data_IF_169523873067
#
_entry.id   IF_169523873067
#
_cell.length_a   1.000
_cell.length_b   1.000
_cell.length_c   1.000
_cell.angle_alpha   90.00
_cell.angle_beta   90.00
_cell.angle_gamma   90.00
#
_symmetry.space_group_name_H-M   'P 1'
#
loop_
_entity.id
_entity.type
_entity.pdbx_description
1 polymer ?
#
# COMPACT_ATOMS: atom_id res chain seq x y z
N UNK A 1 20.99 8.31 -32.72
CA UNK A 1 20.62 7.95 -33.88
C UNK A 1 21.48 8.19 -34.83
N UNK A 2 21.65 8.03 -35.98
CA UNK A 2 21.95 8.70 -37.14
C UNK A 2 21.18 9.15 -38.08
N UNK A 3 21.30 10.73 -38.08
CA UNK A 3 20.18 11.72 -38.92
C UNK A 3 20.72 11.01 -40.06
N UNK A 4 18.84 11.18 -40.51
CA UNK A 4 18.35 11.21 -41.95
C UNK A 4 19.17 11.61 -42.78
N UNK A 5 19.98 11.34 -44.01
CA UNK A 5 21.04 11.87 -45.19
C UNK A 5 19.99 13.35 -45.43
N UNK A 6 20.62 13.93 -45.81
CA UNK A 6 20.09 15.59 -46.54
C UNK A 6 20.67 15.01 -48.13
N UNK A 7 20.05 15.58 -48.96
CA UNK A 7 20.49 15.93 -50.52
C UNK A 7 21.88 17.28 -50.83
N UNK A 8 22.70 16.64 -51.08
CA UNK A 8 23.46 18.27 -51.27
C UNK A 8 22.50 19.41 -51.71
N UNK A 9 21.44 19.71 -52.62
CA UNK A 9 20.43 20.46 -53.04
C UNK A 9 18.88 19.46 -53.11
N UNK A 10 18.05 20.82 -52.80
CA UNK A 10 16.48 20.63 -53.05
C UNK A 10 16.68 21.05 -54.46
N UNK A 11 16.12 20.42 -55.36
CA UNK A 11 15.86 20.80 -56.84
C UNK A 11 14.52 21.15 -56.93
N UNK A 12 14.12 22.26 -57.33
CA UNK A 12 12.43 22.75 -57.37
C UNK A 12 12.20 22.70 -58.84
N UNK A 13 13.21 22.13 -59.92
CA UNK A 13 12.84 21.59 -60.70
C UNK A 13 13.68 20.52 -61.44
N UNK A 14 13.34 19.91 -62.60
CA UNK A 14 14.26 19.31 -63.51
C UNK A 14 15.27 19.60 -64.20
N UNK A 15 15.50 21.19 -64.29
CA UNK A 15 15.60 21.69 -64.79
C UNK A 15 16.54 22.44 -64.13
N UNK A 16 16.70 22.47 -62.92
CA UNK A 16 17.68 23.16 -61.55
C UNK A 16 18.44 21.81 -61.05
N UNK A 17 18.06 20.65 -60.63
CA UNK A 17 18.55 19.70 -61.06
C UNK A 17 19.77 19.55 -61.77
N UNK A 18 19.33 19.75 -63.22
CA UNK A 18 20.71 19.26 -64.64
C UNK A 18 21.54 20.67 -64.45
N UNK A 19 21.35 21.28 -64.42
CA UNK A 19 22.13 22.31 -64.10
C UNK A 19 23.63 22.20 -62.93
N UNK A 20 22.85 21.41 -61.60
CA UNK A 20 23.27 21.99 -60.50
C UNK A 20 24.35 20.29 -60.02
N UNK A 21 23.86 19.63 -60.84
CA UNK A 21 24.81 17.68 -60.63
C UNK A 21 26.27 17.67 -61.59
N UNK A 22 26.61 18.09 -62.66
CA UNK A 22 27.18 18.23 -63.26
C UNK A 22 28.94 18.52 -62.39
N UNK A 23 28.32 20.06 -61.42
CA UNK A 23 29.54 20.67 -60.46
C UNK A 23 29.59 19.45 -59.25
N UNK A 24 28.58 18.71 -58.66
CA UNK A 24 28.40 17.99 -57.52
C UNK A 24 28.15 16.37 -57.52
N UNK A 25 28.39 15.79 -58.81
CA UNK A 25 28.41 14.56 -58.74
C UNK A 25 29.21 13.64 -57.46
N UNK A 26 30.12 14.22 -57.36
CA UNK A 26 30.75 13.18 -55.79
C UNK A 26 29.50 13.33 -55.04
N UNK A 27 29.24 14.47 -54.29
CA UNK A 27 28.36 14.84 -53.44
C UNK A 27 26.92 14.08 -53.52
N UNK A 28 26.37 14.45 -54.75
CA UNK A 28 25.27 13.41 -55.51
C UNK A 28 25.48 11.68 -55.10
N UNK A 29 26.75 11.22 -55.28
CA UNK A 29 27.16 9.52 -54.64
C UNK A 29 27.39 9.20 -53.61
N UNK A 30 27.95 10.20 -52.56
CA UNK A 30 28.06 9.99 -51.48
C UNK A 30 26.34 10.19 -50.58
N UNK A 31 26.19 10.92 -51.53
CA UNK A 31 24.34 11.30 -50.52
C UNK A 31 23.08 9.55 -51.01
N UNK A 32 23.26 9.36 -52.54
CA UNK A 32 22.97 7.96 -52.55
C UNK A 32 23.24 6.78 -52.08
N UNK A 33 24.44 6.75 -51.95
CA UNK A 33 25.23 5.54 -50.83
C UNK A 33 24.68 5.57 -49.68
N UNK A 34 24.72 7.15 -48.68
CA UNK A 34 24.40 7.15 -48.05
C UNK A 34 23.01 6.33 -47.54
N UNK A 35 22.04 7.44 -48.13
CA UNK A 35 20.24 6.76 -47.98
C UNK A 35 20.50 5.54 -48.13
N UNK A 36 20.69 4.57 -49.35
CA UNK A 36 20.52 3.60 -49.22
C UNK A 36 21.41 2.91 -48.11
N UNK A 37 22.60 3.03 -47.28
CA UNK A 37 22.46 2.35 -46.22
C UNK A 37 21.64 2.60 -45.15
N UNK A 38 21.30 3.77 -44.91
CA UNK A 38 20.66 4.20 -43.93
C UNK A 38 19.27 3.65 -44.27
N UNK A 39 18.24 3.45 -45.36
CA UNK A 39 17.63 2.65 -45.22
C UNK A 39 17.01 1.39 -44.57
N UNK A 40 18.32 0.41 -45.32
CA UNK A 40 18.70 -0.68 -44.85
C UNK A 40 18.93 -0.76 -43.60
N UNK A 41 19.45 0.05 -42.59
CA UNK A 41 19.65 0.04 -41.54
C UNK A 41 18.49 0.19 -40.74
N UNK A 42 17.73 1.52 -41.04
CA UNK A 42 16.33 2.09 -40.73
C UNK A 42 15.00 0.67 -40.60
N UNK A 43 15.44 -0.52 -42.00
CA UNK A 43 14.41 -1.34 -41.87
C UNK A 43 14.43 -2.75 -41.23
N UNK A 44 15.76 -2.72 -40.97
CA UNK A 44 16.25 -3.78 -40.22
C UNK A 44 16.32 -3.16 -38.49
N UNK A 45 16.24 -2.00 -38.26
CA UNK A 45 15.86 -1.64 -36.76
C UNK A 45 14.39 -1.87 -36.59
N UNK A 46 13.60 -1.27 -37.42
CA UNK A 46 12.13 -1.83 -37.78
C UNK A 46 11.38 -3.06 -37.23
N UNK A 47 12.23 -3.87 -38.28
CA UNK A 47 12.23 -4.96 -37.61
C UNK A 47 12.56 -5.79 -36.45
N UNK A 48 13.78 -5.33 -35.82
CA UNK A 48 14.19 -5.65 -34.69
C UNK A 48 12.97 -4.82 -33.27
N UNK A 49 12.51 -4.05 -33.50
CA UNK A 49 11.97 -3.00 -32.79
C UNK A 49 10.28 -3.69 -32.80
N UNK A 50 9.66 -4.12 -33.85
CA UNK A 50 8.16 -4.89 -33.41
C UNK A 50 8.81 -6.53 -33.26
N UNK A 51 9.68 -6.86 -33.23
CA UNK A 51 9.69 -8.25 -32.84
C UNK A 51 10.35 -8.39 -31.50
N UNK A 52 10.55 -7.41 -30.68
CA UNK A 52 10.66 -6.96 -29.24
C UNK A 52 9.70 -6.86 -28.87
N UNK A 53 8.47 -5.62 -29.78
CA UNK A 53 7.57 -5.24 -29.24
C UNK A 53 6.62 -6.79 -29.23
N UNK A 54 6.41 -7.49 -30.14
CA UNK A 54 5.53 -8.81 -30.12
C UNK A 54 6.40 -9.66 -29.25
N UNK A 55 7.51 -9.86 -28.65
CA UNK A 55 8.04 -10.70 -27.46
C UNK A 55 7.57 -9.98 -26.00
N UNK A 56 7.71 -8.68 -25.68
CA UNK A 56 6.79 -7.81 -24.70
C UNK A 56 5.57 -8.13 -24.15
N UNK A 57 4.71 -8.12 -25.68
CA UNK A 57 3.29 -8.69 -25.41
C UNK A 57 2.99 -9.90 -25.33
N UNK A 58 3.90 -10.89 -26.10
CA UNK A 58 3.39 -12.43 -25.26
C UNK A 58 3.86 -12.47 -23.82
N UNK A 59 4.94 -11.78 -23.51
CA UNK A 59 5.45 -12.09 -21.63
C UNK A 59 4.19 -11.11 -21.02
N UNK A 60 3.80 -9.89 -21.32
CA UNK A 60 2.64 -9.56 -20.66
C UNK A 60 1.31 -10.43 -20.21
N UNK A 61 0.97 -11.09 -21.78
CA UNK A 61 -0.36 -12.08 -21.86
C UNK A 61 -0.04 -13.45 -20.97
N UNK A 62 1.33 -13.71 -21.28
CA UNK A 62 1.22 -15.22 -19.93
C UNK A 62 1.53 -14.40 -18.30
N UNK A 63 1.72 -12.99 -18.37
CA UNK A 63 1.64 -12.74 -16.79
C UNK A 63 0.55 -12.38 -16.64
N UNK A 64 -0.89 -12.09 -17.28
CA UNK A 64 -2.04 -11.74 -16.76
C UNK A 64 -2.69 -12.96 -17.10
N UNK A 65 -2.31 -14.17 -18.07
CA UNK A 65 -2.85 -15.46 -17.70
C UNK A 65 -2.42 -16.14 -16.66
N UNK A 66 -1.62 -16.17 -16.05
CA UNK A 66 -0.95 -16.76 -14.91
C UNK A 66 -1.44 -15.77 -13.62
N UNK A 67 -1.62 -14.43 -13.53
CA UNK A 67 -2.41 -13.81 -12.50
C UNK A 67 -3.86 -13.88 -12.29
N UNK A 68 -5.00 -14.29 -13.47
CA UNK A 68 -5.80 -14.79 -13.29
C UNK A 68 -6.39 -16.43 -13.00
N UNK A 69 -5.49 -16.95 -12.60
CA UNK A 69 -5.34 -18.19 -12.63
C UNK A 69 -5.28 -18.33 -11.01
N UNK A 70 -4.03 -17.52 -10.41
CA UNK A 70 -3.75 -17.60 -8.89
C UNK A 70 -5.05 -16.66 -8.44
N UNK A 71 -5.59 -15.61 -9.09
CA UNK A 71 -6.57 -15.11 -8.33
C UNK A 71 -7.80 -16.24 -8.10
N UNK A 72 -8.02 -16.69 -9.04
CA UNK A 72 -8.69 -17.88 -9.63
C UNK A 72 -8.90 -18.86 -8.43
N UNK A 73 -8.04 -19.65 -8.62
CA UNK A 73 -7.51 -20.43 -7.35
C UNK A 73 -7.02 -19.92 -5.69
N UNK A 74 -7.14 -18.70 -5.60
CA UNK A 74 -7.47 -17.65 -4.30
C UNK A 74 -8.50 -17.90 -4.08
N UNK A 75 -9.64 -17.60 -5.05
CA UNK A 75 -10.93 -17.60 -4.92
C UNK A 75 -11.94 -18.81 -4.64
N UNK A 76 -11.24 -19.63 -4.97
CA UNK A 76 -11.53 -21.06 -4.63
C UNK A 76 -11.52 -21.50 -3.07
N UNK A 77 -9.81 -21.18 -2.34
CA UNK A 77 -9.52 -21.52 -1.31
C UNK A 77 -10.45 -20.67 -0.18
N UNK A 78 -10.46 -19.65 -0.69
CA UNK A 78 -11.81 -18.18 0.31
C UNK A 78 -12.58 -18.89 -0.01
N UNK A 79 -13.60 -19.62 -0.94
CA UNK A 79 -14.79 -20.10 -0.47
C UNK A 79 -15.04 -21.17 0.01
N UNK A 80 -13.89 -22.38 -0.03
CA UNK A 80 -13.74 -23.15 0.94
C UNK A 80 -13.04 -22.88 2.43
N UNK A 81 -12.38 -22.21 2.62
CA UNK A 81 -12.49 -21.38 4.23
C UNK A 81 -13.51 -21.32 4.69
N UNK A 82 -14.46 -20.01 4.16
CA UNK A 82 -15.58 -19.53 4.14
C UNK A 82 -16.25 -20.82 4.72
N UNK A 83 -16.48 -21.84 3.41
CA UNK A 83 -17.46 -22.68 3.86
C UNK A 83 -17.18 -23.69 5.17
N UNK A 84 -15.81 -24.24 5.56
CA UNK A 84 -15.29 -24.70 6.50
C UNK A 84 -15.65 -24.28 7.77
N UNK A 85 -15.60 -22.51 8.03
CA UNK A 85 -16.00 -21.71 9.11
C UNK A 85 -17.25 -21.65 9.15
N UNK A 86 -17.93 -21.48 8.34
CA UNK A 86 -19.58 -21.93 8.81
C UNK A 86 -19.94 -23.24 9.17
N UNK A 87 -19.49 -24.11 8.60
CA UNK A 87 -19.76 -25.16 9.17
C UNK A 87 -19.32 -26.00 10.52
N UNK A 88 -18.33 -25.22 10.85
CA UNK A 88 -17.55 -25.00 12.17
C UNK A 88 -18.47 -24.49 13.23
N UNK A 89 -19.13 -23.18 13.01
CA UNK A 89 -20.00 -22.12 13.37
C UNK A 89 -21.05 -23.01 13.91
N UNK A 90 -21.99 -23.80 12.76
CA UNK A 90 -22.99 -24.65 12.67
C UNK A 90 -22.52 -25.18 13.87
N UNK A 91 -21.88 -26.63 14.13
CA UNK A 91 -21.38 -27.29 14.84
C UNK A 91 -21.25 -27.00 15.97
N UNK A 92 -20.55 -25.58 16.51
CA UNK A 92 -20.40 -25.52 17.74
C UNK A 92 -21.64 -24.80 18.22
N UNK A 93 -22.63 -24.27 17.34
CA UNK A 93 -24.59 -24.09 18.11
C UNK A 93 -25.29 -25.11 18.39
N UNK A 94 -25.14 -26.04 17.27
CA UNK A 94 -25.73 -27.02 18.02
C UNK A 94 -25.17 -27.85 19.27
N UNK A 95 -23.63 -27.67 19.35
CA UNK A 95 -23.17 -28.33 20.83
C UNK A 95 -23.78 -27.50 22.19
N UNK A 96 -23.53 -25.98 22.03
CA UNK A 96 -24.28 -25.22 23.00
C UNK A 96 -25.60 -25.29 23.05
N UNK A 97 -26.65 -26.17 22.13
CA UNK A 97 -28.14 -26.35 22.60
C UNK A 97 -28.09 -27.37 22.97
N UNK A 98 -26.82 -28.48 22.55
CA UNK A 98 -27.32 -29.69 23.22
C UNK A 98 -26.73 -29.55 24.49
N UNK A 99 -25.93 -28.78 25.22
CA UNK A 99 -25.20 -28.35 26.46
C UNK A 99 -26.69 -28.30 27.33
N UNK A 100 -27.26 -26.92 26.65
CA UNK A 100 -28.37 -26.17 27.51
C UNK A 100 -29.23 -26.88 27.83
N UNK A 101 -29.67 -28.06 27.03
CA UNK A 101 -30.74 -28.84 26.76
C UNK A 101 -30.47 -30.24 28.25
N UNK A 102 -28.95 -30.17 28.12
CA UNK A 102 -28.83 -31.21 29.02
C UNK A 102 -28.58 -30.95 30.65
N UNK A 103 -28.16 -29.62 30.72
CA UNK A 103 -28.08 -28.90 31.84
C UNK A 103 -29.71 -28.70 32.62
N UNK A 104 -30.41 -28.40 31.68
CA UNK A 104 -31.91 -28.46 32.34
C UNK A 104 -32.61 -29.59 32.27
N UNK A 105 -32.27 -30.69 31.51
CA UNK A 105 -32.75 -32.47 32.32
C UNK A 105 -31.90 -32.55 33.62
N UNK A 106 -30.63 -32.33 33.91
CA UNK A 106 -30.18 -32.50 35.11
C UNK A 106 -30.63 -31.80 36.13
N UNK A 107 -31.33 -30.35 35.67
CA UNK A 107 -32.16 -29.79 36.87
C UNK A 107 -33.54 -30.43 37.22
N UNK A 108 -34.03 -30.57 35.96
CA UNK A 108 -35.08 -31.16 36.69
C UNK A 108 -35.50 -32.66 36.91
N UNK A 109 -34.18 -33.33 36.82
CA UNK A 109 -34.13 -34.82 37.56
C UNK A 109 -33.53 -34.70 39.20
N UNK A 110 -32.93 -33.45 39.45
CA UNK A 110 -32.36 -32.98 40.80
C UNK A 110 -33.72 -32.82 41.54
N UNK A 111 -34.65 -32.01 41.26
CA UNK A 111 -35.95 -31.52 41.84
C UNK A 111 -36.79 -32.67 41.64
N UNK A 112 -36.92 -33.58 40.74
CA UNK A 112 -37.55 -34.81 40.84
C UNK A 112 -37.13 -35.88 41.93
N UNK A 113 -35.91 -35.95 42.57
CA UNK A 113 -35.55 -36.68 43.66
C UNK A 113 -35.63 -35.65 44.88
N UNK A 114 -35.97 -34.33 45.01
CA UNK A 114 -36.23 -33.92 46.40
C UNK A 114 -37.37 -34.25 46.46
N UNK A 115 -37.65 -34.66 48.06
CA UNK A 115 -38.62 -35.11 48.91
C UNK A 115 -39.88 -33.88 48.87
N UNK A 116 -41.11 -34.64 48.33
CA UNK A 116 -41.87 -33.73 48.79
C UNK A 116 -42.13 -33.57 50.38
N UNK A 117 -42.05 -32.92 51.15
CA UNK A 117 -42.32 -32.27 52.54
C UNK A 117 -43.63 -31.79 52.34
N UNK A 118 -44.98 -32.12 52.72
CA UNK A 118 -46.01 -30.86 52.73
C UNK A 118 -45.35 -30.15 53.37
N UNK A 119 -45.21 -28.50 52.71
CA UNK A 119 -44.79 -27.51 53.52
C UNK A 119 -46.41 -26.86 54.18
N UNK A 120 -46.64 -26.97 55.10
CA UNK A 120 -48.04 -26.73 55.42
C UNK A 120 -47.70 -25.24 55.72
N UNK A 121 -49.01 -24.55 54.98
CA UNK A 121 -48.67 -23.30 54.97
C UNK A 121 -48.99 -22.51 56.02
N UNK A 122 -47.83 -21.71 56.33
CA UNK A 122 -47.94 -20.95 57.78
C UNK A 122 -46.97 -19.50 57.36
N UNK A 123 -48.59 -18.25 56.93
CA UNK A 123 -47.41 -17.24 57.52
C UNK A 123 -48.45 -16.91 58.53
N UNK A 124 -47.81 -15.63 59.70
CA UNK A 124 -46.82 -14.72 59.18
C UNK A 124 -45.86 -14.21 60.62
N UNK A 125 -45.03 -13.45 60.04
CA UNK A 125 -44.04 -12.12 60.88
C UNK A 125 -43.34 -11.42 60.63
N UNK A 126 -43.53 -10.39 59.95
CA UNK A 126 -43.04 -9.21 60.04
C UNK A 126 -41.41 -9.06 60.58
N UNK A 127 -40.38 -8.17 59.83
CA UNK A 127 -39.34 -7.32 59.95
C UNK A 127 -38.81 -6.76 59.05
N UNK A 128 -39.62 -5.83 58.71
CA UNK A 128 -39.07 -4.41 58.59
C UNK A 128 -37.43 -4.26 57.70
N UNK A 129 -37.30 -3.96 56.93
CA UNK A 129 -36.50 -2.33 56.47
C UNK A 129 -36.93 -2.42 55.05
N UNK A 130 -37.70 -0.84 55.54
CA UNK A 130 -37.76 0.32 53.93
C UNK A 130 -36.88 0.02 52.74
N UNK A 131 -38.46 0.19 51.65
CA UNK A 131 -37.72 0.66 50.28
C UNK A 131 -37.93 2.37 50.42
N UNK A 132 -37.45 2.48 49.72
CA UNK A 132 -37.76 3.59 48.62
C UNK A 132 -37.43 5.44 48.95
N UNK A 133 -36.31 6.03 48.38
CA UNK A 133 -35.96 7.09 47.15
C UNK A 133 -36.50 8.18 47.86
N UNK A 134 -35.35 9.30 47.64
CA UNK A 134 -35.52 10.40 47.03
C UNK A 134 -36.25 11.78 47.31
N UNK A 135 -35.35 12.98 48.22
CA UNK A 135 -35.83 14.06 47.55
C UNK A 135 -35.04 15.15 48.15
N UNK A 136 -34.26 15.98 47.55
CA UNK A 136 -33.10 16.73 48.30
C UNK A 136 -34.69 17.92 48.10
N UNK A 137 -34.54 19.07 48.87
CA UNK A 137 -33.99 20.50 48.15
C UNK A 137 -33.03 21.75 49.02
N UNK A 138 -32.06 22.17 47.85
CA UNK A 138 -31.77 24.01 47.77
C UNK A 138 -31.33 24.34 49.02
N UNK A 139 -29.92 24.82 48.67
CA UNK A 139 -29.05 25.56 47.54
C UNK A 139 -28.05 25.68 48.01
N UNK A 140 -27.11 26.24 46.76
CA UNK A 140 -26.92 27.91 47.04
C UNK A 140 -25.78 28.13 44.98
N UNK A 141 -26.37 28.66 44.18
CA UNK A 141 -25.88 29.07 42.92
C UNK A 141 -24.43 29.48 42.87
N UNK A 142 -23.64 30.13 42.08
CA UNK A 142 -23.64 31.04 40.81
C UNK A 142 -22.31 29.82 39.96
N UNK A 143 -22.47 30.22 38.72
CA UNK A 143 -22.40 29.51 37.50
C UNK A 143 -21.09 30.65 36.68
N UNK A 144 -20.83 30.57 35.73
CA UNK A 144 -20.44 29.23 34.34
C UNK A 144 -19.22 28.98 34.33
N UNK A 145 -18.78 28.13 33.60
CA UNK A 145 -17.93 27.61 32.40
C UNK A 145 -17.96 26.33 31.56
N UNK A 146 -18.40 26.37 30.37
CA UNK A 146 -18.12 26.18 29.30
C UNK A 146 -16.20 25.80 29.16
N UNK A 147 -15.79 24.83 29.28
CA UNK A 147 -14.46 24.88 28.82
C UNK A 147 -14.62 22.76 28.40
N UNK A 148 -14.61 22.94 26.99
CA UNK A 148 -14.00 23.37 25.79
C UNK A 148 -12.85 21.39 26.26
N UNK A 149 -13.25 20.65 24.80
CA UNK A 149 -12.16 20.09 24.23
C UNK A 149 -12.18 18.58 25.14
N UNK A 150 -12.75 17.68 24.45
CA UNK A 150 -12.52 16.11 24.43
C UNK A 150 -11.21 16.06 23.82
N UNK A 151 -10.28 16.01 25.08
CA UNK A 151 -9.32 15.73 24.93
C UNK A 151 -8.84 13.80 24.13
N UNK A 152 -9.26 13.61 23.69
CA UNK A 152 -8.45 12.11 23.35
C UNK A 152 -6.87 12.65 23.61
N UNK A 153 -6.34 11.33 24.85
CA UNK A 153 -5.34 11.38 24.85
C UNK A 153 -4.50 10.45 24.07
N UNK A 154 -3.51 11.42 23.38
CA UNK A 154 -3.23 11.28 21.75
C UNK A 154 -1.75 10.79 22.91
N UNK A 155 -0.92 9.59 21.96
CA UNK A 155 -0.04 8.91 22.73
C UNK A 155 1.73 10.21 22.38
N UNK A 156 2.54 9.71 23.03
CA UNK A 156 3.39 10.58 23.36
C UNK A 156 4.37 11.21 22.32
N UNK A 157 4.56 12.22 22.00
CA UNK A 157 5.36 13.09 20.82
C UNK A 157 6.70 12.47 21.26
N UNK A 158 7.20 11.35 20.03
CA UNK A 158 8.62 11.16 20.02
C UNK A 158 8.98 12.25 19.09
N UNK A 159 10.11 12.85 19.13
CA UNK A 159 11.13 13.75 18.14
C UNK A 159 10.55 13.43 16.55
N UNK A 160 9.98 14.65 16.32
CA UNK A 160 10.28 14.47 14.75
C UNK A 160 11.40 14.27 13.83
N UNK A 161 11.45 13.29 12.71
CA UNK A 161 12.45 12.90 12.09
C UNK A 161 13.32 14.21 11.37
N UNK A 162 14.68 14.03 11.53
CA UNK A 162 15.91 14.67 10.53
C UNK A 162 14.78 15.24 9.60
N UNK A 163 15.20 16.31 8.56
CA UNK A 163 14.76 16.44 7.32
C UNK A 163 15.74 15.59 6.30
N UNK A 164 15.22 14.80 5.12
CA UNK A 164 15.90 13.57 4.11
C UNK A 164 16.11 14.75 3.30
N UNK A 165 17.43 15.03 2.85
CA UNK A 165 18.03 15.24 1.66
C UNK A 165 18.66 14.65 0.90
N UNK A 166 18.39 13.47 0.89
CA UNK A 166 19.04 12.47 0.06
C UNK A 166 20.55 11.68 0.29
N UNK A 167 20.67 11.77 1.46
CA UNK A 167 22.44 11.35 1.64
C UNK A 167 22.42 9.90 1.70
N UNK A 168 22.87 8.33 1.01
CA UNK A 168 22.59 7.12 1.18
C UNK A 168 22.78 6.45 2.85
N UNK A 169 23.87 7.42 2.81
CA UNK A 169 24.45 7.19 4.90
C UNK A 169 23.13 7.05 5.83
N UNK A 170 22.53 8.31 5.49
CA UNK A 170 21.34 8.88 6.48
C UNK A 170 19.96 8.24 6.10
N UNK A 171 19.51 7.43 4.59
CA UNK A 171 18.71 6.80 4.47
C UNK A 171 17.93 5.77 4.97
N UNK A 172 19.03 4.87 6.33
CA UNK A 172 18.62 3.93 7.01
C UNK A 172 17.95 4.22 8.03
N UNK A 173 18.70 5.30 8.69
CA UNK A 173 18.14 6.08 9.91
C UNK A 173 16.62 7.14 9.95
N UNK A 174 17.03 7.61 8.65
CA UNK A 174 15.91 8.38 8.12
C UNK A 174 14.64 6.98 8.00
N UNK A 175 14.80 6.24 7.28
CA UNK A 175 13.73 5.24 7.17
C UNK A 175 12.70 4.45 8.81
N UNK A 176 14.07 4.40 9.44
CA UNK A 176 13.74 3.70 10.64
C UNK A 176 12.77 4.98 11.52
N UNK A 177 13.25 5.96 11.63
CA UNK A 177 12.58 6.71 12.14
C UNK A 177 11.08 7.03 12.03
N UNK A 178 10.60 7.10 10.87
CA UNK A 178 9.39 6.82 9.87
C UNK A 178 8.89 5.95 10.05
N UNK A 179 9.38 4.77 9.78
CA UNK A 179 8.49 3.72 10.53
C UNK A 179 8.25 3.58 12.36
N UNK A 180 9.23 4.20 12.86
CA UNK A 180 9.33 3.91 14.64
C UNK A 180 8.05 5.11 14.68
N UNK A 181 8.22 6.23 14.53
CA UNK A 181 7.02 7.62 13.98
C UNK A 181 5.34 6.73 14.00
N UNK A 182 5.58 6.79 12.76
CA UNK A 182 4.20 6.14 12.27
C UNK A 182 3.39 4.89 13.00
N UNK A 183 4.07 3.99 13.68
CA UNK A 183 3.70 3.00 14.21
C UNK A 183 3.66 3.14 15.41
N UNK A 184 4.40 4.18 15.89
CA UNK A 184 3.99 4.73 17.72
C UNK A 184 2.45 5.49 17.62
N UNK A 185 2.57 6.43 16.44
CA UNK A 185 1.44 7.28 16.43
C UNK A 185 0.60 6.86 15.45
N UNK A 186 0.09 6.01 15.21
CA UNK A 186 -0.64 5.39 14.86
C UNK A 186 -2.15 5.87 14.91
N UNK A 187 -2.48 6.32 16.02
CA UNK A 187 -3.67 7.06 16.26
C UNK A 187 -3.73 8.48 15.61
N UNK A 188 -2.75 8.92 15.07
CA UNK A 188 -2.53 10.30 14.72
C UNK A 188 -2.46 9.94 13.16
N UNK A 189 -2.45 9.25 12.24
CA UNK A 189 -1.94 8.73 11.00
C UNK A 189 -3.21 7.93 10.57
N UNK A 190 -4.36 7.92 10.99
CA UNK A 190 -5.15 6.25 10.03
C UNK A 190 -5.43 6.63 8.81
N UNK A 191 -5.03 7.84 8.34
CA UNK A 191 -5.62 7.38 6.69
C UNK A 191 -4.13 7.19 6.32
N UNK A 192 -3.71 6.68 4.40
CA UNK A 192 -2.82 6.57 3.98
C UNK A 192 -2.39 8.25 3.19
N UNK A 193 -3.34 9.04 2.99
CA UNK A 193 -3.11 10.34 2.36
C UNK A 193 -2.13 11.41 3.89
N UNK A 194 -2.38 10.86 4.88
CA UNK A 194 -1.76 11.72 6.46
C UNK A 194 -0.89 10.95 6.61
N UNK A 195 -0.05 9.62 6.29
CA UNK A 195 1.20 9.19 6.26
C UNK A 195 1.76 9.55 5.32
N UNK A 196 1.56 9.27 3.71
CA UNK A 196 2.23 10.37 2.95
C UNK A 196 2.74 11.50 2.98
N UNK A 197 1.66 12.30 3.53
CA UNK A 197 1.85 13.70 3.40
C UNK A 197 2.61 14.54 4.66
N UNK A 198 2.91 13.06 5.44
CA UNK A 198 3.56 13.52 6.95
C UNK A 198 5.49 13.02 6.41
N UNK A 199 5.32 11.97 5.38
CA UNK A 199 6.62 11.16 4.65
C UNK A 199 6.99 12.48 4.01
N UNK A 200 6.17 13.15 3.01
CA UNK A 200 6.74 13.54 2.04
C UNK A 200 7.27 15.29 2.72
N UNK A 201 6.61 15.89 4.16
CA UNK A 201 7.10 16.78 4.30
C UNK A 201 8.07 16.46 4.96
N UNK A 202 8.96 15.22 5.38
CA UNK A 202 10.04 15.44 5.76
C UNK A 202 11.16 15.35 4.64
N UNK A 203 10.89 14.85 3.52
CA UNK A 203 11.90 14.95 2.34
C UNK A 203 12.50 16.67 1.82
N UNK A 204 13.57 16.42 1.70
CA UNK A 204 13.94 18.13 0.94
C UNK A 204 15.20 17.80 -0.36
N UNK A 205 15.49 19.01 -0.87
CA UNK A 205 16.83 18.66 -1.58
C UNK A 205 16.15 17.94 -2.90
N UNK A 206 17.11 16.29 -3.02
CA UNK A 206 17.45 15.71 -3.87
C UNK A 206 16.01 14.85 -3.64
N UNK A 207 15.67 14.17 -2.80
CA UNK A 207 14.91 13.36 -2.37
C UNK A 207 13.49 14.01 -2.42
N UNK A 208 13.26 14.62 -1.90
CA UNK A 208 12.05 15.26 -3.24
C UNK A 208 11.75 15.21 -4.61
N UNK A 209 12.71 15.75 -4.98
CA UNK A 209 13.09 15.65 -6.27
C UNK A 209 12.66 14.87 -6.74
N UNK A 210 12.41 13.54 -6.40
CA UNK A 210 12.16 11.98 -6.86
C UNK A 210 10.71 12.00 -6.57
N UNK A 211 9.72 12.39 -5.29
CA UNK A 211 8.75 12.16 -5.26
C UNK A 211 7.77 13.31 -5.83
N UNK A 212 8.41 14.58 -6.83
CA UNK A 212 7.48 15.30 -7.05
C UNK A 212 6.71 14.97 -8.45
N UNK A 213 7.63 14.16 -8.93
CA UNK A 213 7.04 13.25 -10.32
C UNK A 213 5.93 12.67 -10.09
N UNK A 214 5.44 11.96 -8.77
CA UNK A 214 4.12 11.59 -8.25
C UNK A 214 3.28 11.95 -7.18
N UNK A 215 3.65 13.42 -7.34
CA UNK A 215 2.61 14.81 -6.65
C UNK A 215 1.82 15.28 -7.93
N UNK A 216 0.82 14.93 -7.79
CA UNK A 216 0.11 15.87 -8.89
C UNK A 216 -1.48 16.40 -7.95
N UNK A 217 -1.68 17.99 -7.79
CA UNK A 217 -2.15 18.97 -7.50
C UNK A 217 -1.95 19.20 -6.15
N UNK A 218 -0.58 18.81 -5.38
CA UNK A 218 -0.53 18.75 -4.24
C UNK A 218 -0.67 17.40 -3.40
N UNK A 219 -0.93 16.24 -3.90
CA UNK A 219 -1.20 15.16 -3.43
C UNK A 219 -0.16 13.97 -3.63
N UNK A 220 0.29 13.21 -3.20
CA UNK A 220 1.14 11.86 -3.80
C UNK A 220 0.13 10.95 -4.43
N UNK A 221 0.41 10.55 -5.33
CA UNK A 221 -0.52 9.61 -6.22
C UNK A 221 -0.47 8.16 -5.65
N UNK A 222 0.94 8.01 -4.83
CA UNK A 222 1.33 6.66 -4.62
C UNK A 222 -0.30 6.22 -3.33
N UNK A 223 0.03 4.69 -3.23
CA UNK A 223 -1.46 4.42 -2.62
C UNK A 223 -1.14 4.37 -0.68
N UNK A 224 -0.19 3.93 -0.52
CA UNK A 224 0.74 4.40 0.63
C UNK A 224 1.98 5.09 0.71
N UNK A 225 2.30 5.23 2.22
CA UNK A 225 3.83 5.59 2.98
C UNK A 225 5.06 4.59 2.44
N UNK A 226 4.94 3.12 2.20
CA UNK A 226 5.91 2.44 2.04
C UNK A 226 6.39 2.45 0.56
N UNK A 227 5.81 3.22 -0.46
CA UNK A 227 5.88 3.15 -1.61
C UNK A 227 6.97 3.93 -2.01
N UNK A 228 6.57 5.44 -1.24
CA UNK A 228 7.93 6.68 -1.13
C UNK A 228 9.01 6.25 -0.64
N UNK A 229 9.12 5.09 0.61
CA UNK A 229 10.54 4.63 0.91
C UNK A 229 11.03 3.74 0.00
N UNK A 230 10.17 2.56 -1.10
CA UNK A 230 10.75 1.94 -1.83
C UNK A 230 11.31 2.51 -2.77
N UNK A 231 10.49 4.03 -3.31
CA UNK A 231 10.83 4.87 -4.49
C UNK A 231 12.80 5.75 -3.91
N UNK A 232 12.59 5.99 -2.24
CA UNK A 232 13.75 6.57 -2.03
C UNK A 232 15.03 4.96 -1.55
N UNK A 233 14.54 3.97 -1.46
CA UNK A 233 15.26 3.06 -1.49
C UNK A 233 16.03 2.68 -2.62
N UNK A 234 14.64 2.97 -3.90
CA UNK A 234 15.49 2.67 -5.31
C UNK A 234 16.68 3.29 -5.41
N UNK A 235 16.40 4.93 -5.46
CA UNK A 235 17.02 5.96 -6.19
C UNK A 235 18.15 6.31 -5.18
N UNK A 236 18.28 5.72 -3.92
CA UNK A 236 19.37 6.41 -3.26
C UNK A 236 19.97 5.33 -2.21
N UNK A 237 19.55 4.26 -2.18
CA UNK A 237 19.55 2.81 -1.26
C UNK A 237 20.33 2.14 -2.28
N UNK A 238 21.61 0.86 -1.80
CA UNK A 238 22.54 0.23 -2.38
C UNK A 238 22.12 -1.05 -3.24
N UNK A 239 21.92 -1.00 -4.67
CA UNK A 239 20.97 -2.09 -4.84
C UNK A 239 21.64 -3.32 -4.61
N UNK A 240 23.28 -3.51 -4.46
CA UNK A 240 24.07 -4.57 -4.25
C UNK A 240 24.24 -4.60 -2.20
N UNK A 241 23.41 -4.57 -2.01
CA UNK A 241 23.89 -3.97 -0.09
C UNK A 241 24.24 -5.83 0.43
N UNK A 242 23.61 -6.56 -0.28
CA UNK A 242 23.49 -8.18 0.03
C UNK A 242 25.44 -8.25 0.16
N UNK A 243 25.46 -8.56 -1.13
CA UNK A 243 26.93 -8.83 -2.37
C UNK A 243 28.18 -8.14 -1.67
N UNK A 244 27.78 -6.44 -0.81
CA UNK A 244 29.03 -6.13 -0.55
C UNK A 244 28.82 -6.10 0.71
N UNK A 245 27.85 -6.47 2.00
CA UNK A 245 27.93 -6.90 3.22
C UNK A 245 28.80 -8.33 3.00
N UNK A 246 28.09 -9.24 2.13
CA UNK A 246 29.30 -10.42 2.17
C UNK A 246 30.28 -10.23 1.75
N UNK A 247 31.02 -9.62 0.83
CA UNK A 247 32.23 -8.87 -0.10
C UNK A 247 33.41 -8.38 1.44
N UNK A 248 32.37 -7.33 2.13
CA UNK A 248 33.09 -7.05 3.35
C UNK A 248 33.17 -7.65 4.53
N UNK A 249 32.68 -8.77 4.66
CA UNK A 249 32.59 -10.12 5.53
C UNK A 249 33.62 -10.88 5.29
N UNK A 250 33.99 -11.16 4.09
CA UNK A 250 34.63 -11.79 3.19
C UNK A 250 36.11 -11.40 3.71
N UNK A 251 36.48 -9.79 3.31
CA UNK A 251 37.49 -9.22 3.55
C UNK A 251 38.01 -9.22 5.18
N UNK A 252 37.16 -9.15 5.91
CA UNK A 252 37.58 -9.11 7.51
C UNK A 252 37.78 -10.63 8.14
N UNK A 253 38.15 -10.98 6.73
CA UNK A 253 39.16 -12.55 7.48
C UNK A 253 40.17 -12.97 7.31
#
# INVERSE_FOLDING_TARGET
MTARPLPPFLPDSVDSFRRHVPDHLDDWFEYFKNIYEYTEQSQSRISSLENQLQTANNINQDQERTLRQTIAERDTVQAQLEYSEQQNIKALKRKDDEIFEARLAERRALDATRPTVPTTRETPKTSTSAEHRTAAPVGTTPPPSSRSAESTSLTERLPDPDKFEGDRNDLRRFVSQIHLKLKANHDRFLTPLARMSYVTGHLSGRAYAQVLSHIKLGECQLPDYPDIIDLLERAFGDPNRIDNARTKLFCLR
#
